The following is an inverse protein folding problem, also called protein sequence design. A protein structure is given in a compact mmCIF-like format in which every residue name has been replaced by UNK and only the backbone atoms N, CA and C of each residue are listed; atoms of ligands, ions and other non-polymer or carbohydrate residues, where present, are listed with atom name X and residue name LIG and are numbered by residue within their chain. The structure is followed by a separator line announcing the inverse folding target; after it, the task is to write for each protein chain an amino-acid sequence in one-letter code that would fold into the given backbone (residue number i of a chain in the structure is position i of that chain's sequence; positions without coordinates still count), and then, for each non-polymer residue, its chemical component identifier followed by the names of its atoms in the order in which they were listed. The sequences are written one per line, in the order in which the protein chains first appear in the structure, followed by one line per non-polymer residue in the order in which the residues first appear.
data_IF_007550497113
#
_entry.id   IF_007550497113
#
_cell.length_a   1.000
_cell.length_b   1.000
_cell.length_c   1.000
_cell.angle_alpha   90.00
_cell.angle_beta   90.00
_cell.angle_gamma   90.00
#
_symmetry.space_group_name_H-M   'P 1'
#
loop_
_entity.id
_entity.type
_entity.pdbx_description
1 polymer ?
#
# COMPACT_ATOMS: atom_id res chain seq x y z
N UNK A 1 24.51 14.44 -9.74
CA UNK A 1 24.32 14.44 -10.87
C UNK A 1 23.88 12.96 -11.20
N UNK A 2 22.58 12.19 -11.35
CA UNK A 2 22.16 10.78 -11.61
C UNK A 2 21.86 10.99 -12.85
N UNK A 3 21.40 10.03 -14.09
CA UNK A 3 20.66 9.92 -15.13
C UNK A 3 20.38 8.68 -14.30
N UNK A 4 18.64 8.52 -14.89
CA UNK A 4 18.36 7.15 -14.86
C UNK A 4 18.26 6.63 -15.86
N UNK A 5 18.42 5.28 -16.12
CA UNK A 5 18.59 4.27 -17.29
C UNK A 5 17.21 3.61 -16.74
N UNK A 6 16.01 3.38 -17.53
CA UNK A 6 14.89 2.37 -17.33
C UNK A 6 15.34 0.93 -17.59
N UNK A 7 15.15 0.50 -16.32
CA UNK A 7 14.75 -1.05 -16.27
C UNK A 7 13.73 -1.51 -15.43
N UNK A 8 12.50 -2.02 -16.39
CA UNK A 8 10.77 -2.17 -16.18
C UNK A 8 10.62 -3.49 -15.07
N UNK A 9 10.68 -2.50 -13.81
CA UNK A 9 10.11 -3.88 -12.70
C UNK A 9 9.00 -2.89 -12.35
N UNK A 10 7.85 -3.18 -12.32
CA UNK A 10 6.32 -3.21 -12.01
C UNK A 10 5.79 -3.37 -10.63
N UNK A 11 6.04 -2.82 -9.34
CA UNK A 11 5.21 -3.21 -8.04
C UNK A 11 4.06 -2.75 -8.45
N UNK A 12 3.13 -4.07 -8.27
CA UNK A 12 1.73 -3.31 -7.82
C UNK A 12 1.12 -3.41 -6.57
N UNK A 13 0.65 -2.78 -5.71
CA UNK A 13 0.30 -2.26 -4.20
C UNK A 13 -0.97 -1.96 -4.37
N UNK A 14 -1.97 -2.75 -3.63
CA UNK A 14 -3.46 -2.75 -3.68
C UNK A 14 -3.70 -2.00 -1.90
N UNK A 15 -4.58 -0.83 -1.85
CA UNK A 15 -4.80 -0.13 -1.09
C UNK A 15 -5.97 -1.55 -0.15
N UNK A 16 -5.45 -1.58 0.99
CA UNK A 16 -6.28 -2.80 1.94
C UNK A 16 -6.55 -1.67 3.18
N UNK A 17 -6.50 -0.37 2.94
CA UNK A 17 -6.74 0.18 4.71
C UNK A 17 -8.42 0.72 5.01
N UNK A 18 -8.78 0.42 3.74
CA UNK A 18 -10.43 0.86 3.39
C UNK A 18 -11.01 -0.45 4.42
N UNK A 19 -10.66 -1.63 4.21
CA UNK A 19 -11.29 -3.02 5.14
C UNK A 19 -11.13 -3.66 6.49
N UNK A 20 -9.77 -3.16 6.75
CA UNK A 20 -9.59 -2.99 8.42
C UNK A 20 -10.70 -2.10 9.13
N UNK A 21 -10.85 -1.21 9.41
CA UNK A 21 -11.76 -0.14 9.71
C UNK A 21 -13.26 -0.70 9.79
N UNK A 22 -13.61 -1.33 8.79
CA UNK A 22 -15.01 -1.88 8.16
C UNK A 22 -14.99 -3.17 9.45
N UNK A 23 -13.69 -4.24 9.37
CA UNK A 23 -13.78 -5.25 10.06
C UNK A 23 -14.27 -4.65 11.53
N UNK A 24 -13.08 -3.73 12.05
CA UNK A 24 -13.68 -3.49 13.85
C UNK A 24 -14.85 -2.96 13.87
N UNK A 25 -15.50 -2.45 12.88
CA UNK A 25 -16.89 -1.20 12.64
C UNK A 25 -18.08 -2.45 12.83
N UNK A 26 -17.94 -3.63 11.98
CA UNK A 26 -19.01 -4.72 11.73
C UNK A 26 -18.52 -6.04 12.78
N UNK A 27 -19.35 -5.99 14.05
CA UNK A 27 -19.27 -7.04 14.62
C UNK A 27 -20.48 -7.11 14.45
N UNK A 28 -21.52 -7.46 13.23
CA UNK A 28 -22.41 -8.11 13.33
C UNK A 28 -21.72 -9.42 13.42
N UNK A 29 -22.01 -10.10 14.68
CA UNK A 29 -22.52 -11.56 14.95
C UNK A 29 -23.06 -12.06 13.76
N UNK A 30 -22.32 -12.87 12.71
CA UNK A 30 -22.77 -13.64 11.85
C UNK A 30 -22.80 -14.90 12.19
N UNK A 31 -23.98 -15.01 12.79
CA UNK A 31 -24.73 -16.01 13.26
C UNK A 31 -24.70 -16.98 12.38
N UNK A 32 -23.54 -17.56 12.54
CA UNK A 32 -23.29 -19.06 11.45
C UNK A 32 -24.65 -19.65 11.98
N UNK A 33 -25.32 -20.07 11.18
CA UNK A 33 -26.46 -21.53 11.43
C UNK A 33 -25.64 -22.53 11.87
N UNK A 34 -26.20 -22.75 13.10
CA UNK A 34 -25.60 -24.33 14.40
C UNK A 34 -25.35 -25.37 13.31
N UNK A 35 -25.98 -25.57 12.07
CA UNK A 35 -25.97 -26.50 10.55
C UNK A 35 -24.12 -26.30 10.41
N UNK A 36 -23.63 -24.88 9.69
CA UNK A 36 -22.12 -24.93 9.81
C UNK A 36 -21.07 -25.29 10.78
N UNK A 37 -21.42 -25.27 12.25
CA UNK A 37 -20.45 -25.80 13.15
C UNK A 37 -20.55 -27.64 13.06
N UNK A 38 -21.67 -28.32 12.50
CA UNK A 38 -21.97 -29.75 12.31
C UNK A 38 -21.09 -30.10 11.14
N UNK A 39 -20.34 -29.95 10.15
CA UNK A 39 -19.38 -30.73 9.25
C UNK A 39 -18.75 -31.81 9.91
N UNK A 40 -19.13 -33.11 10.46
CA UNK A 40 -18.43 -33.79 10.55
C UNK A 40 -17.56 -34.39 10.05
N UNK A 41 -16.48 -33.29 9.87
CA UNK A 41 -15.30 -34.13 8.63
C UNK A 41 -15.12 -35.58 9.04
N UNK A 42 -14.87 -36.73 8.46
CA UNK A 42 -14.60 -37.57 8.41
C UNK A 42 -13.59 -38.41 9.26
N UNK A 43 -12.91 -38.44 10.52
CA UNK A 43 -11.90 -38.64 10.91
C UNK A 43 -11.41 -37.56 11.96
N UNK A 44 -11.93 -37.50 13.29
CA UNK A 44 -10.87 -37.34 14.21
C UNK A 44 -10.78 -36.36 15.24
N UNK A 45 -10.87 -34.88 14.67
CA UNK A 45 -10.62 -33.56 15.52
C UNK A 45 -11.77 -32.98 14.83
N UNK A 46 -12.61 -32.75 16.22
CA UNK A 46 -13.46 -31.60 16.20
C UNK A 46 -12.65 -30.23 17.12
N UNK A 47 -13.08 -29.28 16.44
CA UNK A 47 -12.53 -28.20 16.60
C UNK A 47 -13.62 -26.84 16.86
N UNK A 48 -13.11 -26.24 18.15
CA UNK A 48 -14.11 -25.00 18.40
C UNK A 48 -14.32 -23.94 17.72
N UNK A 49 -14.83 -23.04 17.80
CA UNK A 49 -15.93 -22.43 17.12
C UNK A 49 -14.53 -21.24 17.04
N UNK A 50 -13.60 -20.77 17.98
CA UNK A 50 -12.82 -19.91 17.84
C UNK A 50 -11.53 -20.37 16.66
N UNK A 51 -11.59 -21.61 16.72
CA UNK A 51 -10.25 -22.47 15.76
C UNK A 51 -10.99 -22.62 13.90
N UNK A 52 -12.25 -22.59 14.19
CA UNK A 52 -12.85 -22.74 12.88
C UNK A 52 -13.59 -20.60 12.35
N UNK A 53 -13.54 -20.05 13.00
CA UNK A 53 -13.14 -18.98 12.99
C UNK A 53 -11.90 -18.60 12.18
N UNK A 54 -10.91 -18.71 13.23
CA UNK A 54 -9.75 -18.13 12.77
C UNK A 54 -9.21 -18.63 11.39
N UNK A 55 -9.49 -20.09 11.00
CA UNK A 55 -9.00 -20.44 9.96
C UNK A 55 -10.04 -19.88 8.63
N UNK A 56 -11.50 -19.93 8.98
CA UNK A 56 -12.12 -18.63 8.23
C UNK A 56 -11.70 -17.32 7.55
N UNK A 57 -11.09 -16.49 8.89
CA UNK A 57 -11.05 -15.56 8.78
C UNK A 57 -9.38 -15.69 7.97
N UNK A 58 -8.12 -17.02 7.81
CA UNK A 58 -6.99 -17.10 6.93
C UNK A 58 -7.44 -16.95 5.59
N UNK A 59 -8.61 -17.77 5.40
CA UNK A 59 -8.42 -18.16 4.36
C UNK A 59 -9.53 -17.02 3.11
N UNK A 60 -10.35 -15.56 3.92
CA UNK A 60 -10.39 -15.13 3.97
C UNK A 60 -9.09 -14.31 3.09
N UNK A 61 -8.19 -14.01 4.28
CA UNK A 61 -6.97 -13.25 4.06
C UNK A 61 -6.46 -13.78 2.83
N UNK A 62 -6.03 -14.90 3.13
CA UNK A 62 -5.45 -15.67 1.26
C UNK A 62 -6.32 -15.25 0.24
N UNK A 63 -7.83 -15.70 0.26
CA UNK A 63 -8.27 -15.12 -1.00
C UNK A 63 -7.94 -13.52 -1.63
N UNK A 64 -7.72 -13.39 -0.93
CA UNK A 64 -7.28 -11.81 -0.64
C UNK A 64 -5.62 -11.56 -1.61
N UNK A 65 -4.72 -12.02 -0.69
CA UNK A 65 -3.99 -12.24 -1.02
C UNK A 65 -3.50 -12.77 -2.90
N UNK A 66 -4.11 -13.87 -3.06
CA UNK A 66 -3.99 -14.44 -4.19
C UNK A 66 -4.69 -13.58 -5.32
N UNK A 67 -5.41 -13.10 -5.06
CA UNK A 67 -6.06 -12.19 -6.02
C UNK A 67 -5.55 -11.10 -6.42
N UNK A 68 -4.51 -10.28 -5.70
CA UNK A 68 -3.98 -9.07 -5.33
C UNK A 68 -2.27 -9.61 -6.03
N UNK A 69 -1.94 -10.48 -5.05
CA UNK A 69 -0.42 -10.42 -5.61
C UNK A 69 -0.18 -11.05 -6.31
N UNK A 70 0.66 -10.43 -7.47
CA UNK A 70 1.07 -10.95 -9.03
C UNK A 70 1.86 -11.88 -8.80
N UNK A 71 2.38 -12.12 -8.01
CA UNK A 71 4.10 -12.72 -7.83
C UNK A 71 2.66 -14.35 -7.77
N UNK A 72 1.98 -14.62 -6.77
CA UNK A 72 1.08 -15.60 -6.91
C UNK A 72 0.58 -16.36 -8.28
N UNK A 73 0.38 -15.40 -9.22
CA UNK A 73 0.51 -15.75 -10.77
C UNK A 73 1.30 -16.21 -11.73
N UNK A 74 2.45 -15.56 -11.31
CA UNK A 74 3.63 -15.59 -12.16
C UNK A 74 4.83 -17.01 -11.29
N UNK A 75 4.78 -17.07 -10.27
CA UNK A 75 5.96 -17.94 -9.44
C UNK A 75 5.15 -19.12 -9.20
N UNK A 76 6.16 -20.18 -9.16
CA UNK A 76 5.99 -21.40 -8.97
C UNK A 76 5.84 -21.76 -7.00
N UNK A 77 4.55 -20.82 -6.18
CA UNK A 77 4.40 -20.87 -5.56
C UNK A 77 3.49 -22.16 -5.44
N UNK A 78 3.58 -23.28 -4.05
CA UNK A 78 2.86 -24.46 -4.11
C UNK A 78 1.49 -23.75 -2.67
N UNK A 79 0.75 -22.93 -3.70
CA UNK A 79 -0.15 -22.35 -2.79
C UNK A 79 -1.41 -23.21 -2.39
N UNK A 80 -1.48 -24.87 -2.48
CA UNK A 80 -2.56 -25.59 -1.60
C UNK A 80 -1.78 -26.05 -0.13
N UNK A 81 -0.45 -26.65 -0.43
CA UNK A 81 0.45 -27.15 0.61
C UNK A 81 0.69 -25.69 1.51
N UNK A 82 0.73 -24.26 1.11
CA UNK A 82 1.04 -23.40 1.65
C UNK A 82 -0.09 -23.04 3.07
N UNK A 83 -1.13 -22.78 2.34
CA UNK A 83 -2.41 -22.92 3.12
C UNK A 83 -2.80 -24.41 4.42
N UNK A 84 -2.30 -25.16 3.66
CA UNK A 84 -3.10 -26.42 4.57
C UNK A 84 -2.03 -26.26 5.42
N UNK A 85 -0.67 -26.21 5.28
CA UNK A 85 0.25 -25.93 6.43
C UNK A 85 -0.13 -24.64 7.44
N UNK A 86 -0.48 -23.49 7.41
CA UNK A 86 -0.72 -22.03 7.95
C UNK A 86 -2.12 -22.32 8.55
N UNK A 87 -3.41 -23.22 8.29
CA UNK A 87 -4.39 -23.08 8.68
C UNK A 87 -4.27 -24.65 9.95
N UNK A 88 -2.98 -25.53 9.54
CA UNK A 88 -2.97 -26.14 10.78
C UNK A 88 -2.02 -25.53 12.03
N UNK A 89 -1.09 -24.62 11.46
CA UNK A 89 -1.07 -23.49 12.61
C UNK A 89 -1.69 -22.59 13.61
N UNK A 90 -3.17 -22.45 12.94
CA UNK A 90 -4.06 -21.49 13.28
C UNK A 90 -5.00 -22.78 13.80
N UNK A 91 -5.26 -23.78 13.55
CA UNK A 91 -5.77 -25.35 14.30
C UNK A 91 -5.48 -26.10 15.82
N UNK A 92 -3.97 -25.17 15.61
CA UNK A 92 -3.11 -25.71 16.77
C UNK A 92 -3.32 -24.68 18.08
N UNK A 93 -2.90 -23.21 17.36
CA UNK A 93 -3.38 -22.07 18.26
C UNK A 93 -4.13 -21.03 17.74
N UNK A 94 -5.18 -20.73 18.20
CA UNK A 94 -6.08 -19.68 17.40
C UNK A 94 -5.80 -18.35 17.99
N UNK A 95 -4.80 -18.37 19.04
CA UNK A 95 -4.90 -16.72 19.41
C UNK A 95 -4.39 -16.15 18.18
N UNK A 96 -4.28 -14.64 18.45
CA UNK A 96 -3.88 -13.25 17.81
C UNK A 96 -2.22 -13.66 17.36
N UNK A 97 -1.46 -14.52 18.34
CA UNK A 97 0.05 -14.65 17.83
C UNK A 97 0.12 -16.04 16.79
N UNK A 98 -0.93 -16.97 17.00
CA UNK A 98 -1.17 -18.21 15.85
C UNK A 98 -1.46 -17.67 14.68
N UNK A 99 -2.47 -16.98 14.73
CA UNK A 99 -2.73 -16.49 13.36
C UNK A 99 -1.50 -15.46 12.94
N UNK A 100 -1.19 -14.44 13.36
CA UNK A 100 0.39 -13.40 13.49
C UNK A 100 1.30 -14.99 12.59
N UNK A 101 1.55 -15.91 13.09
CA UNK A 101 2.67 -16.95 12.68
C UNK A 101 2.22 -17.62 11.23
N UNK A 102 1.24 -17.86 11.34
CA UNK A 102 0.55 -18.45 9.89
C UNK A 102 0.11 -17.71 8.64
N UNK A 103 -0.03 -16.03 9.36
CA UNK A 103 0.35 -14.99 8.31
C UNK A 103 1.76 -14.98 7.63
N UNK A 104 2.91 -15.05 8.25
CA UNK A 104 3.99 -15.23 8.35
C UNK A 104 4.59 -15.69 7.60
N UNK A 105 4.13 -17.03 7.65
CA UNK A 105 4.90 -18.35 7.20
C UNK A 105 4.33 -17.71 5.35
N UNK A 106 2.62 -17.53 5.72
CA UNK A 106 2.28 -17.41 3.94
C UNK A 106 3.23 -16.18 3.14
N UNK A 107 3.73 -15.11 4.07
CA UNK A 107 4.27 -14.19 3.24
C UNK A 107 5.74 -13.88 3.01
N UNK A 108 5.81 -15.05 3.91
CA UNK A 108 7.76 -15.76 4.09
C UNK A 108 8.08 -16.07 2.56
N UNK A 109 6.83 -17.15 2.10
CA UNK A 109 6.34 -17.91 0.83
C UNK A 109 6.36 -17.26 -0.40
N UNK A 110 5.70 -16.01 -0.01
CA UNK A 110 5.82 -14.40 -1.82
C UNK A 110 7.15 -14.09 -1.64
N UNK A 111 7.74 -14.31 -0.61
CA UNK A 111 9.58 -13.61 -0.75
C UNK A 111 9.64 -12.03 -1.73
N UNK A 112 8.31 -11.33 -1.73
CA UNK A 112 8.29 -10.41 -2.19
C UNK A 112 8.67 -9.15 -1.84
N UNK A 113 9.19 -8.85 -0.45
CA UNK A 113 9.79 -8.01 0.23
C UNK A 113 9.30 -6.75 0.29
N UNK A 114 7.96 -6.39 0.16
CA UNK A 114 6.65 -5.42 -0.62
C UNK A 114 5.55 -5.77 0.47
N UNK A 115 4.83 -6.97 0.73
CA UNK A 115 4.13 -7.09 1.32
C UNK A 115 4.08 -7.75 3.01
N UNK A 116 3.57 -6.81 3.72
CA UNK A 116 4.48 -7.06 5.31
C UNK A 116 3.16 -6.82 5.95
N UNK A 117 3.29 -7.52 7.26
CA UNK A 117 2.29 -7.68 8.63
C UNK A 117 2.38 -5.82 8.99
N UNK A 118 1.66 -5.16 9.12
CA UNK A 118 1.66 -4.26 9.79
C UNK A 118 0.43 -4.41 11.47
N UNK A 119 1.11 -3.88 12.40
CA UNK A 119 1.06 -3.87 13.78
C UNK A 119 -0.34 -2.56 13.99
N UNK A 120 -1.15 -3.29 14.99
CA UNK A 120 -2.21 -2.04 15.52
C UNK A 120 -1.52 -0.84 16.37
N UNK A 121 -1.20 0.28 15.61
CA UNK A 121 -0.94 1.28 16.41
C UNK A 121 0.62 1.98 15.60
N UNK A 122 1.46 0.95 14.51
CA UNK A 122 2.19 1.61 13.55
C UNK A 122 1.77 2.74 12.92
N UNK A 123 1.97 3.75 12.50
CA UNK A 123 1.71 5.03 11.50
C UNK A 123 1.03 3.93 10.35
N UNK A 124 -0.29 3.99 10.46
CA UNK A 124 -0.90 3.79 9.02
C UNK A 124 -0.68 4.45 7.87
N UNK A 125 -0.19 3.74 6.95
CA UNK A 125 -0.07 4.47 5.50
C UNK A 125 -1.25 5.55 5.45
N UNK A 126 -2.31 5.81 5.77
CA UNK A 126 -3.43 7.04 5.91
C UNK A 126 -2.98 8.01 7.03
N UNK A 127 -2.01 7.67 7.86
CA UNK A 127 -1.40 8.48 8.58
C UNK A 127 0.06 9.37 7.51
N UNK A 128 1.03 8.67 6.80
CA UNK A 128 1.52 9.24 5.84
C UNK A 128 0.30 10.04 4.71
N UNK A 129 -0.62 9.84 4.32
CA UNK A 129 -1.66 11.13 3.69
C UNK A 129 -2.11 11.92 4.38
N UNK A 130 -1.66 12.05 5.75
CA UNK A 130 -2.39 13.04 6.47
C UNK A 130 -2.05 14.55 6.05
N UNK A 131 -2.92 15.16 5.15
CA UNK A 131 -2.31 16.80 5.04
C UNK A 131 -1.83 17.80 5.11
N UNK A 132 -1.31 17.60 6.52
CA UNK A 132 -1.74 18.22 7.66
C UNK A 132 -0.47 18.77 8.29
N UNK A 133 0.85 18.40 7.54
CA UNK A 133 2.43 18.59 8.29
C UNK A 133 3.01 18.66 6.84
N UNK A 134 2.73 18.32 6.03
CA UNK A 134 4.15 19.21 4.64
C UNK A 134 3.28 19.41 3.14
N UNK A 135 3.13 20.82 3.32
CA UNK A 135 2.74 21.38 1.80
C UNK A 135 3.95 21.07 0.71
N UNK A 136 3.98 21.30 -0.47
CA UNK A 136 5.47 21.71 -1.19
C UNK A 136 5.68 23.24 -0.67
N UNK A 137 7.01 22.71 -0.73
CA UNK A 137 8.39 24.41 -0.30
C UNK A 137 8.51 24.90 -1.56
N UNK A 138 8.48 25.89 -1.92
CA UNK A 138 9.09 26.39 -3.00
C UNK A 138 10.00 27.33 -2.42
N UNK A 139 11.35 27.67 -3.58
CA UNK A 139 12.14 28.72 -3.14
C UNK A 139 12.67 29.21 -4.47
N UNK A 140 12.71 30.35 -4.74
CA UNK A 140 13.50 30.74 -5.92
C UNK A 140 14.67 30.59 -5.54
N UNK A 141 15.84 30.35 -6.58
CA UNK A 141 17.42 30.45 -6.18
C UNK A 141 18.21 31.22 -7.13
N UNK A 142 18.81 31.39 -7.56
CA UNK A 142 20.34 32.13 -7.88
C UNK A 142 19.69 31.74 -9.71
N UNK A 143 20.17 32.46 -10.44
CA UNK A 143 19.89 32.66 -11.75
C UNK A 143 18.30 32.20 -12.22
N UNK A 144 17.61 33.38 -11.52
CA UNK A 144 16.23 32.84 -11.87
C UNK A 144 15.47 31.20 -11.91
N UNK A 145 16.31 30.24 -11.21
CA UNK A 145 15.73 29.01 -11.24
C UNK A 145 14.60 29.09 -10.09
N UNK A 146 14.00 27.63 -10.10
CA UNK A 146 12.81 27.62 -9.22
C UNK A 146 13.41 26.35 -8.55
N UNK A 147 13.20 26.25 -7.24
CA UNK A 147 13.32 24.97 -6.41
C UNK A 147 11.81 24.73 -6.13
N UNK A 148 11.33 22.90 -6.21
CA UNK A 148 10.03 22.87 -5.69
C UNK A 148 10.54 21.42 -4.56
N UNK A 149 10.39 21.15 -3.59
CA UNK A 149 10.31 20.60 -2.73
C UNK A 149 9.21 19.78 -2.12
N UNK A 150 9.09 18.47 -2.18
CA UNK A 150 7.71 17.74 -2.13
C UNK A 150 7.80 16.83 -0.59
N UNK A 151 7.70 17.23 0.14
CA UNK A 151 7.93 16.82 1.64
C UNK A 151 7.30 15.43 1.58
N UNK A 152 5.85 15.14 1.77
CA UNK A 152 5.15 13.96 1.57
C UNK A 152 4.47 13.42 0.13
N UNK A 153 4.00 12.25 0.18
CA UNK A 153 3.19 12.01 -1.13
C UNK A 153 1.73 12.39 -1.09
N UNK A 154 1.38 12.92 0.37
CA UNK A 154 -0.10 13.45 0.27
C UNK A 154 0.18 15.40 -0.48
N UNK A 155 1.93 15.99 -0.24
CA UNK A 155 1.61 17.21 -1.02
C UNK A 155 2.12 16.89 -2.36
N UNK A 156 2.34 16.18 -3.14
CA UNK A 156 2.17 15.25 -4.36
C UNK A 156 1.04 15.03 -4.99
N UNK A 157 -0.22 14.90 -4.18
CA UNK A 157 -2.17 14.36 -4.75
C UNK A 157 -2.17 15.93 -4.76
N UNK A 158 -1.96 17.62 -5.09
CA UNK A 158 -2.82 18.31 -5.19
C UNK A 158 -2.71 18.14 -6.22
N UNK A 159 -4.42 18.55 -6.51
CA UNK A 159 -4.87 18.00 -7.98
C UNK A 159 -4.82 20.03 -8.30
N UNK A 160 -4.74 20.90 -8.03
CA UNK A 160 -4.40 21.78 -8.72
C UNK A 160 -3.12 22.74 -7.90
N UNK A 161 -2.09 22.73 -9.02
CA UNK A 161 -1.01 23.09 -9.09
C UNK A 161 -0.74 24.65 -8.13
N UNK A 162 -2.36 25.51 -8.12
CA UNK A 162 -2.41 27.01 -7.76
C UNK A 162 -2.29 26.72 -6.23
N UNK A 163 -2.79 25.61 -5.50
CA UNK A 163 -2.95 25.36 -4.04
C UNK A 163 -1.38 25.30 -3.61
N UNK A 164 -0.29 25.37 -4.23
CA UNK A 164 1.13 25.19 -3.98
C UNK A 164 1.13 26.76 -2.97
N UNK A 165 1.55 27.01 -1.77
CA UNK A 165 2.04 28.45 -1.98
C UNK A 165 3.24 28.62 -2.08
N UNK A 166 3.10 29.97 -2.57
CA UNK A 166 4.70 30.70 -3.34
C UNK A 166 4.79 29.80 -4.53
N UNK A 167 3.94 29.07 -5.38
CA UNK A 167 4.11 28.62 -6.80
C UNK A 167 3.15 29.32 -7.64
N UNK A 168 3.13 30.58 -8.19
CA UNK A 168 2.26 30.95 -9.07
C UNK A 168 2.40 30.87 -10.44
N UNK A 169 1.49 31.16 -11.46
CA UNK A 169 1.61 30.86 -12.60
C UNK A 169 2.84 31.77 -13.60
N UNK A 170 3.01 32.95 -12.70
CA UNK A 170 4.21 33.94 -13.46
C UNK A 170 5.68 33.43 -12.62
N UNK A 171 5.74 32.88 -11.59
CA UNK A 171 6.61 32.60 -11.11
C UNK A 171 7.46 31.36 -11.91
N UNK A 172 6.40 30.36 -12.57
CA UNK A 172 7.10 29.05 -12.79
C UNK A 172 7.97 29.80 -14.40
N UNK A 173 6.59 30.60 -15.10
CA UNK A 173 6.87 30.80 -16.20
C UNK A 173 7.76 31.89 -16.93
N UNK A 174 8.15 32.37 -15.61
CA UNK A 174 9.65 33.75 -15.64
C UNK A 174 11.31 32.56 -15.39
N UNK A 175 10.61 31.39 -14.45
CA UNK A 175 12.03 30.90 -14.05
C UNK A 175 12.60 30.38 -15.02
N UNK A 176 14.24 29.90 -15.23
CA UNK A 176 15.11 29.74 -16.76
C UNK A 176 15.40 28.20 -16.08
N UNK A 177 14.93 27.94 -15.20
CA UNK A 177 14.98 26.13 -14.47
C UNK A 177 14.19 26.13 -13.72
N UNK A 178 13.91 24.82 -13.69
CA UNK A 178 13.22 24.14 -12.43
C UNK A 178 13.24 22.86 -11.48
N UNK A 179 13.64 22.99 -10.49
CA UNK A 179 14.05 21.56 -9.90
C UNK A 179 12.92 21.18 -8.38
N UNK A 180 12.76 19.83 -9.55
CA UNK A 180 11.22 19.22 -8.48
C UNK A 180 12.24 18.04 -7.20
N UNK A 181 12.11 18.55 -6.32
CA UNK A 181 13.06 17.58 -5.29
C UNK A 181 12.04 16.47 -4.48
N UNK A 182 12.19 15.34 -5.25
CA UNK A 182 11.30 14.38 -4.32
C UNK A 182 11.94 13.32 -3.59
N UNK A 183 13.08 13.82 -3.22
CA UNK A 183 13.63 12.81 -2.16
C UNK A 183 13.23 12.48 -0.85
N UNK A 184 12.36 13.08 -0.63
CA UNK A 184 11.74 12.53 0.49
C UNK A 184 10.46 11.96 0.25
N UNK A 185 9.75 11.97 -0.85
CA UNK A 185 9.03 11.15 -1.51
C UNK A 185 9.15 9.82 -1.52
N UNK A 186 10.40 9.24 -1.56
CA UNK A 186 10.58 7.86 -1.68
C UNK A 186 10.84 7.38 -0.52
N UNK A 187 10.59 7.76 0.79
CA UNK A 187 9.89 6.40 2.04
C UNK A 187 8.15 6.28 1.65
N UNK A 188 7.57 6.31 1.23
CA UNK A 188 6.54 5.33 1.14
C UNK A 188 7.04 4.48 0.30
N UNK A 189 6.99 3.33 0.18
CA UNK A 189 6.87 1.86 -0.24
C UNK A 189 5.72 1.96 -0.98
N UNK A 190 5.13 2.70 -1.25
CA UNK A 190 4.05 2.78 -2.31
C UNK A 190 3.90 3.81 -3.60
N UNK A 191 5.57 4.20 -3.34
CA UNK A 191 5.76 5.29 -4.71
C UNK A 191 6.14 4.51 -6.09
N UNK A 192 5.50 4.25 -7.01
CA UNK A 192 5.80 3.51 -8.23
C UNK A 192 6.19 4.40 -8.90
N UNK A 193 7.54 4.61 -10.39
CA UNK A 193 7.46 5.19 -11.24
C UNK A 193 6.15 5.80 -11.89
N UNK A 194 5.50 4.88 -11.51
CA UNK A 194 4.28 5.05 -12.19
C UNK A 194 2.94 6.19 -12.07
N UNK A 195 3.18 6.69 -10.24
CA UNK A 195 2.18 7.44 -9.86
C UNK A 195 3.23 8.91 -10.00
N UNK A 196 4.07 8.86 -10.04
CA UNK A 196 5.26 9.88 -10.58
C UNK A 196 5.13 10.70 -11.42
N UNK A 197 4.23 9.50 -12.99
CA UNK A 197 4.18 9.89 -14.29
C UNK A 197 3.11 10.36 -14.31
N UNK A 198 1.39 9.90 -13.35
CA UNK A 198 0.38 10.91 -13.95
C UNK A 198 0.13 11.76 -12.62
N UNK A 199 1.04 12.14 -11.36
CA UNK A 199 0.51 13.36 -10.56
C UNK A 199 1.39 14.26 -10.75
N UNK A 200 2.78 14.30 -10.98
CA UNK A 200 3.85 15.28 -11.41
C UNK A 200 3.80 15.54 -12.66
N UNK A 201 3.68 14.70 -13.68
CA UNK A 201 3.81 14.97 -15.09
C UNK A 201 2.42 15.73 -15.66
N UNK A 202 1.42 16.15 -15.22
CA UNK A 202 0.26 16.99 -15.36
C UNK A 202 0.65 18.39 -15.44
N UNK A 203 1.34 18.60 -13.96
CA UNK A 203 1.76 19.72 -13.65
C UNK A 203 3.34 20.23 -14.55
N UNK A 204 3.87 19.12 -14.78
CA UNK A 204 5.41 19.66 -15.79
C UNK A 204 4.87 19.55 -17.13
N UNK A 205 3.53 19.29 -17.81
CA UNK A 205 2.80 19.51 -18.84
C UNK A 205 2.35 20.64 -18.60
N UNK A 206 1.78 21.12 -17.82
CA UNK A 206 1.35 22.18 -17.42
C UNK A 206 2.47 23.90 -17.51
N UNK A 207 3.43 23.05 -16.93
CA UNK A 207 4.72 24.24 -17.26
C UNK A 207 5.47 24.14 -18.27
N UNK A 208 5.21 23.10 -19.13
CA UNK A 208 5.79 23.21 -20.32
C UNK A 208 5.45 23.63 -21.30
N UNK A 209 3.38 23.73 -21.11
CA UNK A 209 2.55 24.24 -22.13
C UNK A 209 2.75 25.83 -21.97
N UNK A 210 2.85 26.50 -21.14
CA UNK A 210 2.50 27.42 -20.31
C UNK A 210 3.90 28.41 -20.38
N UNK A 211 4.71 27.94 -21.15
CA UNK A 211 6.34 28.48 -20.93
C UNK A 211 6.59 28.26 -23.24
N UNK A 212 5.25 28.30 -24.00
CA UNK A 212 5.74 28.32 -25.05
C UNK A 212 5.87 30.29 -25.07
N UNK A 213 7.44 30.83 -25.76
CA UNK A 213 6.90 31.95 -26.36
C UNK A 213 6.31 32.51 -27.09
#
# INVERSE_FOLDING_TARGET
MFFILLSRKTSLVLMLSLIITSIARSQTTVQYPDAYLRAKVTAGKSYSPEQVRRIGDLGKLWGMLHYFNPRLHTEKVITDSLVIRASAIVSNDPSADGFRQAVKLMLAALNDGGTTIQEAGEMSPAQLFNRGSALPVVHQLANDNLYIAFPTLAANMLSDPSEVKGLSPQEWTSAKGIIIDIRNASRVPEFNEYNFIFDVMPMIRQVIAGSKP
#
